data_IF_904118606188
#
_entry.id   IF_904118606188
#
_cell.length_a   1.000
_cell.length_b   1.000
_cell.length_c   1.000
_cell.angle_alpha   90.00
_cell.angle_beta   90.00
_cell.angle_gamma   90.00
#
_symmetry.space_group_name_H-M   'P 1'
#
loop_
_entity.id
_entity.type
_entity.pdbx_description
1 polymer ?
#
# COMPACT_ATOMS: atom_id res chain seq x y z
N UNK A 1 40.99 -17.87 -9.43
CA UNK A 1 40.53 -16.96 -9.50
C UNK A 1 38.96 -17.69 -9.98
N UNK A 2 38.42 -17.31 -8.69
CA UNK A 2 36.94 -17.59 -8.59
C UNK A 2 36.19 -16.25 -9.17
N UNK A 3 35.31 -16.64 -10.40
CA UNK A 3 34.16 -15.91 -10.92
C UNK A 3 33.53 -15.10 -9.64
N UNK A 4 33.82 -14.20 -9.20
CA UNK A 4 33.40 -13.58 -8.37
C UNK A 4 31.85 -12.73 -9.59
N UNK A 5 30.71 -13.50 -9.82
CA UNK A 5 29.85 -12.79 -9.99
C UNK A 5 29.32 -11.51 -9.50
N UNK A 6 30.06 -10.41 -9.88
CA UNK A 6 29.93 -9.11 -9.28
C UNK A 6 27.94 -8.96 -9.31
N UNK A 7 27.49 -9.71 -8.62
CA UNK A 7 26.17 -9.82 -8.60
C UNK A 7 25.64 -8.62 -8.71
N UNK A 8 25.49 -8.15 -9.56
CA UNK A 8 25.07 -6.31 -9.73
C UNK A 8 23.53 -6.49 -9.68
N UNK A 9 23.12 -6.22 -8.55
CA UNK A 9 21.70 -6.68 -8.02
C UNK A 9 21.20 -4.61 -8.42
N UNK A 10 22.36 -3.80 -8.26
CA UNK A 10 22.17 -2.42 -8.42
C UNK A 10 21.86 -2.23 -9.93
N UNK A 11 20.67 -2.57 -10.44
CA UNK A 11 19.98 -1.69 -11.30
C UNK A 11 19.28 -0.62 -11.09
N UNK A 12 20.03 0.59 -10.92
CA UNK A 12 19.17 1.91 -10.68
C UNK A 12 18.09 2.05 -11.27
N UNK A 13 17.95 1.84 -12.67
CA UNK A 13 16.76 2.26 -13.32
C UNK A 13 15.44 1.40 -12.86
N UNK A 14 15.69 0.07 -12.45
CA UNK A 14 13.97 -0.61 -12.16
C UNK A 14 13.65 -0.60 -10.14
N UNK A 15 14.97 0.43 -9.88
CA UNK A 15 14.76 0.49 -8.60
C UNK A 15 13.91 1.59 -8.52
N UNK A 16 14.58 2.85 -9.41
CA UNK A 16 13.76 4.11 -9.36
C UNK A 16 11.94 4.36 -9.71
N UNK A 17 12.09 2.50 -10.46
CA UNK A 17 10.63 2.77 -11.33
C UNK A 17 9.75 2.22 -9.88
N UNK A 18 10.14 1.32 -9.16
CA UNK A 18 9.78 0.28 -8.54
C UNK A 18 8.90 1.59 -7.07
N UNK A 19 10.25 2.22 -7.09
CA UNK A 19 10.22 3.42 -5.96
C UNK A 19 8.94 4.11 -6.33
N UNK A 20 9.05 4.79 -7.62
CA UNK A 20 7.91 6.10 -7.71
C UNK A 20 6.94 4.91 -7.78
N UNK A 21 6.62 3.55 -8.40
CA UNK A 21 5.18 2.52 -8.49
C UNK A 21 4.86 2.75 -6.77
N UNK A 22 5.48 2.54 -6.00
CA UNK A 22 5.30 2.09 -4.16
C UNK A 22 4.55 3.61 -3.97
N UNK A 23 5.72 4.66 -4.17
CA UNK A 23 5.08 6.20 -3.85
C UNK A 23 3.62 6.78 -4.16
N UNK A 24 3.82 6.17 -5.88
CA UNK A 24 2.06 6.64 -6.22
C UNK A 24 1.16 5.76 -5.65
N UNK A 25 1.37 4.57 -5.25
CA UNK A 25 -0.01 3.47 -4.64
C UNK A 25 0.04 4.59 -3.36
N UNK A 26 1.19 4.82 -2.32
CA UNK A 26 0.85 5.80 -1.06
C UNK A 26 0.61 6.39 -0.66
N UNK A 27 0.98 7.45 -2.00
CA UNK A 27 0.09 8.79 -2.06
C UNK A 27 -1.26 8.90 -2.40
N UNK A 28 -1.76 7.54 -3.30
CA UNK A 28 -3.03 7.63 -4.01
C UNK A 28 -4.14 6.91 -2.56
N UNK A 29 -3.52 6.32 -1.79
CA UNK A 29 -4.36 5.91 -0.44
C UNK A 29 -4.39 6.56 0.33
N UNK A 30 -3.19 7.61 0.61
CA UNK A 30 -3.42 8.64 1.78
C UNK A 30 -4.17 9.94 1.21
N UNK A 31 -4.19 10.13 -0.18
CA UNK A 31 -5.34 10.64 -1.07
C UNK A 31 -6.62 10.54 -0.47
N UNK A 32 -6.77 8.95 -1.07
CA UNK A 32 -8.47 8.36 -0.30
C UNK A 32 -8.57 8.79 0.84
N UNK A 33 -7.64 8.48 1.74
CA UNK A 33 -7.52 8.33 3.61
C UNK A 33 -8.11 9.67 3.57
N UNK A 34 -7.12 11.16 3.18
CA UNK A 34 -7.82 12.91 3.63
C UNK A 34 -8.92 12.64 2.97
N UNK A 35 -9.63 12.08 1.73
CA UNK A 35 -11.04 12.61 1.26
C UNK A 35 -11.66 11.96 2.04
N UNK A 36 -11.82 10.83 2.79
CA UNK A 36 -12.54 10.13 3.79
C UNK A 36 -12.55 10.57 4.72
N UNK A 37 -11.58 10.99 5.45
CA UNK A 37 -11.24 11.95 6.95
C UNK A 37 -12.40 13.44 7.01
N UNK A 38 -12.02 13.67 5.75
CA UNK A 38 -12.56 15.32 5.45
C UNK A 38 -14.08 15.36 5.17
N UNK A 39 -14.47 14.44 4.63
CA UNK A 39 -15.93 14.06 4.12
C UNK A 39 -16.86 13.36 5.85
N UNK A 40 -15.77 13.01 6.43
CA UNK A 40 -16.08 12.47 7.93
C UNK A 40 -16.19 13.77 8.81
N UNK A 41 -15.65 14.31 9.07
CA UNK A 41 -15.34 15.51 9.59
C UNK A 41 -16.28 17.00 9.30
N UNK A 42 -16.67 16.85 8.14
CA UNK A 42 -17.81 17.66 7.73
C UNK A 42 -18.94 17.38 7.84
N UNK A 43 -19.37 15.91 8.26
CA UNK A 43 -20.24 15.76 8.59
C UNK A 43 -20.72 15.30 9.97
N UNK A 44 -20.05 15.30 10.34
CA UNK A 44 -20.21 14.87 12.65
C UNK A 44 -19.42 16.12 12.93
N UNK A 45 -19.37 17.17 12.47
CA UNK A 45 -18.60 18.57 13.65
C UNK A 45 -17.61 18.16 14.43
N UNK A 46 -17.26 19.27 15.26
CA UNK A 46 -16.11 19.22 15.97
C UNK A 46 -16.09 18.31 16.90
N UNK A 47 -17.09 17.07 17.42
CA UNK A 47 -17.24 16.70 18.36
C UNK A 47 -16.83 14.87 17.79
N UNK A 48 -15.90 14.74 18.35
CA UNK A 48 -15.28 13.04 18.10
C UNK A 48 -15.51 12.86 16.38
N UNK A 49 -14.49 13.52 15.48
CA UNK A 49 -14.52 13.11 14.02
C UNK A 49 -14.77 11.86 13.23
N UNK A 50 -13.92 11.21 14.27
CA UNK A 50 -13.30 9.51 13.68
C UNK A 50 -14.68 8.37 14.08
N UNK A 51 -15.59 8.97 15.52
CA UNK A 51 -16.51 7.95 16.11
C UNK A 51 -18.04 8.19 15.92
N UNK A 52 -18.26 9.39 15.35
CA UNK A 52 -19.85 9.35 15.12
C UNK A 52 -20.53 8.25 14.35
N UNK A 53 -20.23 7.58 13.60
CA UNK A 53 -21.07 7.17 12.58
C UNK A 53 -20.22 5.83 12.04
N UNK A 54 -20.86 4.21 12.20
CA UNK A 54 -20.53 3.32 11.70
C UNK A 54 -20.45 3.40 9.91
N UNK A 55 -20.82 3.95 9.52
CA UNK A 55 -20.69 4.18 8.22
C UNK A 55 -19.16 5.19 7.56
N UNK A 56 -19.07 5.98 8.37
CA UNK A 56 -17.78 6.86 8.15
C UNK A 56 -16.41 6.09 8.91
N UNK A 57 -16.94 5.16 9.60
CA UNK A 57 -15.49 4.34 10.28
C UNK A 57 -14.96 3.26 9.28
N UNK A 58 -15.64 2.89 8.75
CA UNK A 58 -15.83 1.80 7.65
C UNK A 58 -15.26 2.73 6.08
N UNK A 59 -15.60 3.41 5.97
CA UNK A 59 -15.30 4.40 4.80
C UNK A 59 -13.93 5.05 5.07
N UNK A 60 -13.80 5.01 6.29
CA UNK A 60 -12.12 5.65 7.07
C UNK A 60 -10.88 4.60 6.30
N UNK A 61 -11.15 3.35 6.70
CA UNK A 61 -10.67 2.24 7.13
C UNK A 61 -10.63 0.90 5.69
N UNK A 62 -11.73 1.31 4.90
CA UNK A 62 -11.98 0.12 3.61
C UNK A 62 -11.40 1.28 2.71
N UNK A 63 -11.58 2.20 2.74
CA UNK A 63 -10.74 3.07 1.02
C UNK A 63 -9.44 2.75 0.80
N UNK A 64 -8.47 3.06 2.13
CA UNK A 64 -7.24 3.02 1.93
C UNK A 64 -6.75 1.61 1.87
N UNK A 65 -7.56 0.74 2.45
CA UNK A 65 -7.72 -1.06 2.49
C UNK A 65 -7.29 -1.33 1.16
N UNK A 66 -8.32 -0.93 0.34
CA UNK A 66 -8.89 -1.64 -0.77
C UNK A 66 -7.54 -1.04 -1.78
N UNK A 67 -7.05 0.31 -1.95
CA UNK A 67 -6.01 0.57 -2.85
C UNK A 67 -4.33 0.75 -2.45
N UNK A 68 -4.41 0.01 -0.99
CA UNK A 68 -3.19 -0.53 -0.35
C UNK A 68 -3.41 -2.25 -1.09
N UNK A 69 -4.32 -2.92 -1.29
CA UNK A 69 -3.95 -4.15 -1.66
C UNK A 69 -4.06 -4.17 -3.12
N UNK A 70 -5.10 -3.42 -3.78
CA UNK A 70 -4.62 -3.18 -5.61
C UNK A 70 -3.18 -3.18 -5.86
N UNK A 71 -2.98 -2.28 -5.19
CA UNK A 71 -1.42 -1.47 -5.09
C UNK A 71 -0.44 -2.92 -5.06
N UNK A 72 -0.36 -3.76 -3.69
CA UNK A 72 0.14 -4.82 -3.67
C UNK A 72 0.14 -5.98 -4.53
N UNK A 73 -1.59 -6.27 -5.19
CA UNK A 73 -1.48 -7.16 -6.09
C UNK A 73 -0.35 -6.43 -7.74
N UNK A 74 -0.43 -5.26 -7.74
CA UNK A 74 -0.09 -4.64 -8.84
C UNK A 74 1.68 -5.26 -8.90
N UNK A 75 2.06 -4.91 -8.05
CA UNK A 75 3.32 -4.83 -7.58
C UNK A 75 3.55 -6.45 -8.11
N UNK A 76 3.44 -7.82 -7.61
CA UNK A 76 3.18 -8.84 -7.86
C UNK A 76 3.19 -9.38 -8.85
N UNK A 77 2.26 -8.76 -10.06
CA UNK A 77 1.70 -9.10 -11.16
C UNK A 77 2.93 -8.23 -11.71
N UNK A 78 4.05 -7.21 -11.49
CA UNK A 78 4.92 -6.45 -12.16
C UNK A 78 6.38 -7.44 -11.76
N UNK A 79 6.20 -8.08 -10.60
CA UNK A 79 7.03 -9.07 -10.34
C UNK A 79 7.12 -10.11 -11.29
N UNK A 80 5.99 -11.09 -11.46
CA UNK A 80 5.45 -12.21 -12.50
C UNK A 80 5.89 -11.67 -13.72
N UNK A 81 5.95 -10.65 -14.31
CA UNK A 81 5.37 -9.69 -15.79
C UNK A 81 7.52 -9.66 -15.62
N UNK A 82 8.33 -9.46 -14.62
CA UNK A 82 9.74 -9.21 -14.71
C UNK A 82 10.49 -10.28 -14.67
N UNK A 83 9.79 -11.43 -13.82
CA UNK A 83 10.54 -13.14 -13.96
C UNK A 83 10.34 -13.45 -15.20
N UNK A 84 9.23 -12.95 -16.20
CA UNK A 84 9.13 -13.51 -17.99
C UNK A 84 10.28 -13.40 -18.59
N UNK A 85 10.56 -11.94 -17.71
CA UNK A 85 11.73 -10.71 -19.21
C UNK A 85 13.05 -11.13 -18.73
N UNK A 86 13.04 -12.15 -17.94
CA UNK A 86 14.38 -12.55 -17.46
C UNK A 86 15.37 -11.37 -16.62
N UNK A 87 14.78 -9.91 -15.89
CA UNK A 87 15.35 -8.96 -15.14
C UNK A 87 14.94 -9.05 -14.21
N UNK A 88 15.40 -8.41 -13.08
CA UNK A 88 15.35 -8.21 -11.71
C UNK A 88 13.92 -7.61 -11.00
N UNK A 89 13.60 -8.84 -10.99
CA UNK A 89 12.59 -9.41 -10.25
C UNK A 89 12.09 -9.21 -8.96
N UNK A 90 13.65 -9.35 -8.00
CA UNK A 90 13.48 -9.17 -6.37
C UNK A 90 13.35 -7.78 -6.13
N UNK A 91 13.53 -7.09 -6.96
CA UNK A 91 13.14 -5.91 -6.45
C UNK A 91 11.47 -5.17 -6.22
N UNK A 92 11.16 -5.53 -7.30
CA UNK A 92 9.43 -5.98 -7.42
C UNK A 92 9.05 -6.44 -6.26
N UNK A 93 9.85 -7.57 -5.64
CA UNK A 93 8.61 -8.89 -4.55
C UNK A 93 9.03 -8.06 -3.57
N UNK A 94 9.90 -7.07 -3.27
CA UNK A 94 10.52 -6.25 -2.24
C UNK A 94 8.82 -5.15 -1.84
N UNK A 95 9.33 -4.77 -3.19
CA UNK A 95 7.82 -3.36 -3.10
C UNK A 95 6.50 -4.41 -2.67
N UNK A 96 6.06 -5.28 -3.66
CA UNK A 96 5.12 -6.30 -3.19
C UNK A 96 4.88 -6.46 -1.61
N UNK A 97 5.73 -7.79 -1.00
CA UNK A 97 5.76 -7.14 0.26
C UNK A 97 5.54 -5.97 1.37
N UNK A 98 6.28 -4.87 0.92
CA UNK A 98 5.86 -3.59 1.39
C UNK A 98 4.54 -3.38 1.59
N UNK A 99 4.19 -3.43 0.32
CA UNK A 99 2.51 -2.94 0.35
C UNK A 99 1.25 -3.81 0.97
N UNK A 100 1.77 -5.47 0.81
CA UNK A 100 1.04 -6.09 1.42
C UNK A 100 1.47 -6.01 3.10
N UNK A 101 2.30 -5.84 3.52
CA UNK A 101 2.25 -5.59 4.97
C UNK A 101 2.10 -4.27 5.55
N UNK A 102 1.56 -3.13 4.46
CA UNK A 102 0.99 -2.19 4.77
C UNK A 102 -0.72 -2.14 4.86
N UNK A 103 -1.14 -3.17 3.83
CA UNK A 103 -2.54 -3.63 3.74
C UNK A 103 -2.74 -4.39 5.36
N UNK A 104 -2.13 -4.85 5.53
CA UNK A 104 -2.31 -5.97 6.73
C UNK A 104 -2.16 -5.03 7.56
N UNK A 105 -1.36 -3.75 8.24
CA UNK A 105 -1.54 -3.02 9.12
C UNK A 105 -2.74 -2.06 8.95
N UNK A 106 -3.33 -2.02 8.02
CA UNK A 106 -4.75 -0.84 7.73
C UNK A 106 -5.44 -2.37 8.43
N UNK A 107 -5.68 -3.11 7.60
CA UNK A 107 -6.51 -4.13 8.08
C UNK A 107 -7.13 -4.75 9.67
N UNK A 108 -5.49 -4.37 10.73
CA UNK A 108 -5.32 -4.79 11.67
C UNK A 108 -6.00 -4.03 12.78
N UNK A 109 -5.75 -2.96 12.09
CA UNK A 109 -6.19 -1.49 12.62
C UNK A 109 -8.18 -1.48 12.24
N UNK A 110 -8.58 -1.78 11.44
CA UNK A 110 -9.74 -2.07 11.52
C UNK A 110 -10.65 -3.03 12.10
N UNK A 111 -9.81 -4.20 11.96
CA UNK A 111 -10.19 -5.19 12.66
C UNK A 111 -10.39 -5.07 14.21
N UNK A 112 -9.21 -4.07 14.89
CA UNK A 112 -9.12 -3.83 16.09
C UNK A 112 -10.61 -3.09 16.58
N UNK A 113 -11.22 -2.02 15.78
CA UNK A 113 -11.94 -1.17 15.68
C UNK A 113 -13.29 -1.81 15.51
N UNK A 114 -13.75 -2.71 15.16
CA UNK A 114 -14.94 -3.13 15.16
C UNK A 114 -14.87 -4.59 16.40
N UNK A 115 -13.77 -5.05 16.99
CA UNK A 115 -13.71 -6.05 18.56
C UNK A 115 -13.98 -5.27 20.02
N UNK A 116 -13.73 -4.08 19.31
CA UNK A 116 -14.25 -3.54 20.55
C UNK A 116 -15.03 -2.77 21.20
N UNK A 117 -16.60 -2.70 20.35
CA UNK A 117 -17.61 -2.72 20.50
C UNK A 117 -18.46 -4.22 21.70
#
# INVERSE_FOLDING_TARGET
MTNDVEKRWTDEGTYRRAATYALAVIAVAAVVFGISAFWASAHCGEHEPLMCDVPAQSAILLGPTVVALLGGIGAFVQTLRQWRRGSNWVIWQGAGWFLFTLTMFYIAMGARSIGVN
#
